data_IF_164659551039
#
_entry.id   IF_164659551039
#
_cell.length_a   1.000
_cell.length_b   1.000
_cell.length_c   1.000
_cell.angle_alpha   90.00
_cell.angle_beta   90.00
_cell.angle_gamma   90.00
#
_symmetry.space_group_name_H-M   'P 1'
#
loop_
_entity.id
_entity.type
_entity.pdbx_description
1 polymer ?
#
# COMPACT_ATOMS: atom_id res chain seq x y z
N UNK A 1 -5.33 -12.62 17.24
CA UNK A 1 -4.40 -12.11 16.46
C UNK A 1 -3.69 -11.81 17.04
N UNK A 2 -2.29 -11.91 16.68
CA UNK A 2 -1.35 -11.26 18.05
C UNK A 2 -1.41 -9.94 17.40
N UNK A 3 -1.45 -8.66 18.70
CA UNK A 3 -1.34 -7.19 18.53
C UNK A 3 -0.41 -6.89 17.35
N UNK A 4 0.69 -7.44 17.05
CA UNK A 4 1.79 -6.65 16.49
C UNK A 4 1.89 -7.00 15.29
N UNK A 5 1.04 -8.67 14.89
CA UNK A 5 0.94 -8.91 13.10
C UNK A 5 -0.24 -8.10 13.02
N UNK A 6 -1.11 -7.53 13.98
CA UNK A 6 -2.60 -6.55 13.32
C UNK A 6 -1.76 -5.11 12.78
N UNK A 7 -0.42 -4.55 13.55
CA UNK A 7 -0.15 -3.53 13.18
C UNK A 7 0.82 -4.12 11.69
N UNK A 8 1.38 -4.58 11.70
CA UNK A 8 1.70 -4.76 10.41
C UNK A 8 0.95 -4.93 9.05
N UNK A 9 -0.04 -5.32 9.46
CA UNK A 9 -0.97 -5.57 7.97
C UNK A 9 -2.11 -4.52 8.06
N UNK A 10 -1.68 -3.58 9.20
CA UNK A 10 -3.05 -2.59 8.89
C UNK A 10 -3.51 -1.71 7.71
N UNK A 11 -2.43 -1.53 7.09
CA UNK A 11 -2.84 -0.79 5.52
C UNK A 11 -3.44 -1.93 4.89
N UNK A 12 -2.84 -3.05 4.71
CA UNK A 12 -3.88 -4.04 3.99
C UNK A 12 -5.18 -4.48 4.25
N UNK A 13 -5.34 -4.95 5.85
CA UNK A 13 -6.46 -4.93 6.57
C UNK A 13 -7.68 -3.64 6.44
N UNK A 14 -7.18 -2.47 6.51
CA UNK A 14 -7.95 -1.00 6.33
C UNK A 14 -8.36 -0.67 4.36
N UNK A 15 -7.33 -1.57 3.58
CA UNK A 15 -7.71 -0.92 2.46
C UNK A 15 -9.02 -2.32 2.01
N UNK A 16 -8.61 -3.26 2.46
CA UNK A 16 -9.52 -4.47 2.39
C UNK A 16 -11.05 -3.92 2.51
N UNK A 17 -10.82 -3.09 3.74
CA UNK A 17 -12.40 -2.67 4.67
C UNK A 17 -12.55 -1.58 3.64
N UNK A 18 -11.95 -0.96 2.98
CA UNK A 18 -12.49 0.06 1.87
C UNK A 18 -13.33 -0.75 1.07
N UNK A 19 -12.54 -1.61 0.22
CA UNK A 19 -13.14 -2.43 -1.32
C UNK A 19 -14.42 -2.71 -0.44
N UNK A 20 -14.24 -4.13 0.50
CA UNK A 20 -15.10 -4.08 0.98
C UNK A 20 -16.77 -3.58 1.29
N UNK A 21 -16.59 -3.11 1.54
CA UNK A 21 -17.79 -1.55 2.16
C UNK A 21 -18.02 -0.98 0.24
N UNK A 22 -17.42 -0.82 -0.05
CA UNK A 22 -17.50 -0.17 -1.72
C UNK A 22 -18.24 -1.14 -2.60
N UNK A 23 -18.02 -2.53 -2.61
CA UNK A 23 -18.06 -3.83 -3.29
C UNK A 23 -18.73 -5.14 -3.23
N UNK A 24 -19.68 -4.34 -2.08
CA UNK A 24 -20.45 -5.34 -1.19
C UNK A 24 -21.13 -6.78 -2.44
N UNK A 25 -20.41 -8.15 -2.03
CA UNK A 25 -20.45 -9.10 -2.90
C UNK A 25 -19.73 -9.34 -3.94
N UNK A 26 -18.72 -8.69 -4.09
CA UNK A 26 -17.31 -9.29 -4.85
C UNK A 26 -16.46 -9.81 -4.07
N UNK A 27 -16.72 -10.64 -3.48
CA UNK A 27 -15.62 -11.54 -2.69
C UNK A 27 -14.35 -11.78 -3.67
N UNK A 28 -14.11 -11.57 -4.60
CA UNK A 28 -13.22 -12.53 -5.73
C UNK A 28 -11.99 -11.15 -5.20
N UNK A 29 -12.14 -9.63 -5.47
CA UNK A 29 -10.91 -9.16 -5.68
C UNK A 29 -10.26 -8.17 -4.44
N UNK A 30 -10.50 -8.63 -3.18
CA UNK A 30 -10.84 -8.01 -1.79
C UNK A 30 -8.87 -8.30 -1.54
N UNK A 31 -8.26 -8.84 -1.99
CA UNK A 31 -6.57 -9.20 -2.16
C UNK A 31 -6.31 -8.10 -2.98
N UNK A 32 -6.65 -8.11 -4.12
CA UNK A 32 -6.27 -7.69 -5.18
C UNK A 32 -5.83 -5.91 -5.38
N UNK A 33 -7.36 -5.27 -4.60
CA UNK A 33 -7.77 -4.08 -4.62
C UNK A 33 -6.00 -3.50 -3.20
N UNK A 34 -6.11 -3.63 -2.02
CA UNK A 34 -5.14 -3.32 -1.43
C UNK A 34 -3.64 -3.97 -1.86
N UNK A 35 -3.05 -5.05 -2.61
CA UNK A 35 -2.14 -5.51 -3.07
C UNK A 35 -1.79 -4.20 -4.04
N UNK A 36 -2.38 -3.88 -5.24
CA UNK A 36 -1.81 -2.46 -6.11
C UNK A 36 -1.68 -1.23 -5.35
N UNK A 37 -2.55 -1.27 -4.73
CA UNK A 37 -2.51 0.39 -3.88
C UNK A 37 -1.32 0.45 -3.19
N UNK A 38 -0.77 -0.61 -2.07
CA UNK A 38 0.43 -0.77 -1.64
C UNK A 38 1.59 -0.43 -2.70
N UNK A 39 1.59 -1.76 -3.52
CA UNK A 39 2.77 -1.63 -4.19
C UNK A 39 3.20 -0.05 -5.24
N UNK A 40 2.46 0.05 -5.18
CA UNK A 40 1.76 1.32 -5.97
C UNK A 40 2.55 2.55 -4.54
N UNK A 41 2.45 2.29 -3.82
CA UNK A 41 3.08 3.62 -2.46
C UNK A 41 4.23 3.33 -2.63
N UNK A 42 4.84 2.13 -1.97
CA UNK A 42 5.88 1.61 -1.81
C UNK A 42 7.04 1.81 -2.82
N UNK A 43 6.86 1.23 -4.70
CA UNK A 43 7.16 1.37 -5.73
C UNK A 43 7.55 3.02 -5.79
N UNK A 44 6.88 4.17 -5.72
CA UNK A 44 6.85 5.31 -5.69
C UNK A 44 7.78 5.96 -4.36
N UNK A 45 7.71 4.97 -3.12
CA UNK A 45 8.58 6.02 -2.20
C UNK A 45 10.11 5.66 -2.66
N UNK A 46 10.32 4.53 -2.75
CA UNK A 46 11.55 3.57 -3.10
C UNK A 46 12.02 4.32 -4.36
N UNK A 47 11.43 4.81 -5.45
CA UNK A 47 11.65 5.51 -6.73
C UNK A 47 12.31 7.07 -6.19
N UNK A 48 11.05 7.26 -5.78
CA UNK A 48 12.00 8.48 -4.64
C UNK A 48 13.09 9.00 -4.23
N UNK A 49 13.13 8.07 -3.54
CA UNK A 49 14.69 7.96 -2.53
C UNK A 49 16.12 7.08 -3.06
N UNK A 50 15.38 6.36 -4.38
CA UNK A 50 16.69 6.00 -5.46
C UNK A 50 16.78 7.58 -5.70
N UNK A 51 16.02 8.30 -6.55
CA UNK A 51 16.68 9.53 -7.57
C UNK A 51 16.85 10.58 -6.41
N UNK A 52 17.04 10.34 -5.17
CA UNK A 52 18.03 11.38 -4.22
C UNK A 52 19.68 11.20 -4.95
N UNK A 53 20.28 10.04 -5.11
CA UNK A 53 21.07 9.69 -5.51
C UNK A 53 21.57 9.35 -6.72
N UNK A 54 20.56 8.60 -7.56
CA UNK A 54 21.07 7.93 -8.94
C UNK A 54 20.31 8.25 -10.24
N UNK A 55 20.34 8.66 -11.26
CA UNK A 55 19.46 8.69 -12.14
C UNK A 55 18.87 7.59 -12.42
N UNK A 56 17.79 7.54 -12.11
CA UNK A 56 17.14 6.13 -12.53
C UNK A 56 16.17 6.28 -13.38
N UNK A 57 15.83 5.23 -14.58
CA UNK A 57 14.70 5.42 -15.60
C UNK A 57 13.90 5.25 -15.07
N UNK A 58 12.80 6.43 -15.51
CA UNK A 58 11.25 5.61 -15.06
C UNK A 58 10.42 4.13 -14.90
N UNK A 59 11.05 3.69 -16.30
CA UNK A 59 10.74 2.63 -16.53
C UNK A 59 11.21 1.52 -15.34
N UNK A 60 11.97 1.70 -14.79
CA UNK A 60 12.19 0.68 -13.73
C UNK A 60 10.93 0.75 -12.78
N UNK A 61 10.11 1.82 -12.42
CA UNK A 61 9.28 1.91 -11.65
C UNK A 61 7.93 0.62 -11.80
N UNK A 62 7.88 0.60 -13.16
CA UNK A 62 6.90 -0.29 -13.50
C UNK A 62 7.12 -1.82 -12.81
N UNK A 63 8.56 -2.23 -13.77
CA UNK A 63 8.75 -3.34 -12.89
C UNK A 63 8.61 -3.85 -11.52
N UNK A 64 9.16 -2.39 -10.92
CA UNK A 64 8.61 -2.42 -9.45
C UNK A 64 7.98 -2.75 -8.77
N UNK A 65 6.99 -1.99 -9.57
CA UNK A 65 5.24 -2.27 -9.42
C UNK A 65 5.14 -3.98 -8.88
N UNK A 66 4.93 -4.20 -10.09
CA UNK A 66 4.27 -5.59 -10.76
C UNK A 66 5.23 -6.69 -9.88
N UNK A 67 6.15 -6.63 -9.37
CA UNK A 67 7.34 -7.58 -8.51
C UNK A 67 6.18 -7.42 -6.86
N UNK A 68 6.46 -6.21 -6.66
CA UNK A 68 5.90 -5.71 -5.36
C UNK A 68 4.23 -6.69 -4.92
N UNK A 69 3.52 -5.80 -6.24
CA UNK A 69 2.33 -6.63 -6.60
C UNK A 69 1.88 -7.83 -6.28
N UNK A 70 2.85 -8.79 -6.32
CA UNK A 70 3.26 -10.43 -6.47
C UNK A 70 3.96 -10.76 -5.22
N UNK A 71 4.29 -10.03 -4.98
CA UNK A 71 4.82 -10.23 -3.74
C UNK A 71 3.71 -9.96 -2.44
N UNK A 72 3.62 -8.36 -2.43
CA UNK A 72 2.37 -8.36 -1.56
C UNK A 72 1.30 -9.17 -1.80
N UNK A 73 0.43 -9.80 -2.72
CA UNK A 73 -0.29 -10.42 -2.90
C UNK A 73 -0.51 -11.97 -2.90
N UNK A 74 0.62 -12.61 -2.48
CA UNK A 74 1.58 -13.72 -2.33
C UNK A 74 1.18 -13.79 -0.42
N UNK A 75 2.22 -12.83 0.16
CA UNK A 75 1.77 -12.38 1.68
C UNK A 75 0.27 -12.54 2.09
N UNK A 76 -0.46 -11.59 1.63
CA UNK A 76 -1.71 -11.51 1.69
C UNK A 76 -2.41 -12.53 1.97
N UNK A 77 -2.50 -13.53 0.56
CA UNK A 77 -3.30 -14.64 0.23
C UNK A 77 -2.62 -15.71 1.35
N UNK A 78 -1.39 -16.43 1.45
CA UNK A 78 -1.08 -16.53 2.89
C UNK A 78 -1.25 -16.41 3.95
N UNK A 79 -1.20 -15.19 4.43
CA UNK A 79 -1.66 -14.75 5.35
C UNK A 79 -3.13 -14.66 6.42
N UNK A 80 -3.67 -14.02 4.86
CA UNK A 80 -5.26 -14.23 4.83
C UNK A 80 -6.01 -14.56 4.08
N UNK A 81 -5.97 -16.22 4.16
CA UNK A 81 -6.62 -16.92 3.27
C UNK A 81 -7.71 -16.67 2.65
N UNK A 82 -9.09 -16.22 3.93
CA UNK A 82 -10.57 -15.98 4.10
C UNK A 82 -10.74 -14.32 4.24
N UNK A 83 -11.79 -14.31 3.01
CA UNK A 83 -12.39 -13.05 3.09
C UNK A 83 -13.00 -12.54 4.78
N UNK A 84 -13.85 -13.78 5.13
CA UNK A 84 -14.63 -13.54 6.10
C UNK A 84 -13.67 -13.56 7.52
N UNK A 85 -12.39 -13.45 7.57
CA UNK A 85 -11.42 -13.46 8.49
C UNK A 85 -11.40 -11.83 8.27
N UNK A 86 -11.48 -11.14 7.33
CA UNK A 86 -10.64 -9.67 6.91
C UNK A 86 -11.85 -9.18 7.54
N UNK A 87 -13.05 -9.39 7.15
CA UNK A 87 -14.72 -8.78 7.03
C UNK A 87 -14.63 -8.65 8.90
N UNK A 88 -14.39 -9.95 9.74
CA UNK A 88 -14.68 -9.89 11.29
C UNK A 88 -13.71 -8.95 11.85
N UNK A 89 -12.15 -8.86 11.36
CA UNK A 89 -11.10 -7.90 12.46
C UNK A 89 -11.89 -6.23 12.23
N UNK A 90 -12.33 -6.09 13.71
CA UNK A 90 -12.69 -5.05 13.49
C UNK A 90 -11.37 -3.51 13.84
N UNK A 91 -11.24 -2.34 13.03
CA UNK A 91 -10.27 -1.53 13.14
C UNK A 91 -11.41 -0.44 14.06
N UNK A 92 -10.30 -0.23 15.28
CA UNK A 92 -10.88 1.24 15.92
C UNK A 92 -10.91 2.34 14.99
N UNK A 93 -11.46 3.54 15.52
CA UNK A 93 -11.36 4.42 14.86
C UNK A 93 -9.90 5.75 14.69
N UNK A 94 -8.91 5.50 15.83
CA UNK A 94 -7.85 5.74 16.11
C UNK A 94 -7.24 4.60 14.84
N UNK A 95 -6.86 3.48 14.94
CA UNK A 95 -6.42 2.50 13.56
C UNK A 95 -6.80 3.26 12.54
N UNK A 96 -8.03 3.26 12.18
CA UNK A 96 -8.79 4.18 10.62
C UNK A 96 -7.20 5.23 10.54
N UNK A 97 -7.88 6.22 11.72
CA UNK A 97 -7.05 7.69 11.15
C UNK A 97 -5.81 7.20 11.49
N UNK A 98 -4.27 6.68 11.96
CA UNK A 98 -3.55 6.25 11.95
C UNK A 98 -2.88 6.01 10.44
N UNK A 99 -3.80 5.24 10.31
CA UNK A 99 -3.41 4.57 8.86
C UNK A 99 -3.63 5.15 7.56
N UNK A 100 -4.56 6.22 7.60
CA UNK A 100 -5.33 6.90 6.42
C UNK A 100 -4.28 8.15 6.56
N UNK A 101 -3.74 8.84 7.73
CA UNK A 101 -2.50 9.58 7.98
C UNK A 101 -1.16 8.90 7.32
N UNK A 102 -1.11 7.90 7.44
CA UNK A 102 0.26 7.18 7.43
C UNK A 102 0.47 7.06 5.34
N UNK A 103 -0.99 6.52 4.70
CA UNK A 103 -0.89 6.35 3.41
C UNK A 103 -1.03 7.67 2.73
N UNK A 104 -1.49 8.86 3.41
CA UNK A 104 -1.36 10.40 2.84
C UNK A 104 -0.42 10.82 2.96
N UNK A 105 0.56 10.63 4.06
CA UNK A 105 1.79 11.16 4.36
C UNK A 105 2.80 10.66 3.30
N UNK A 106 2.88 9.48 3.34
CA UNK A 106 4.01 8.51 2.04
C UNK A 106 3.35 9.25 0.51
N UNK A 107 2.45 9.32 0.65
CA UNK A 107 2.00 9.94 -0.92
C UNK A 107 2.44 11.40 -1.04
N UNK A 108 2.12 12.22 0.14
CA UNK A 108 2.59 13.64 -0.31
C UNK A 108 4.12 13.67 0.06
N UNK A 109 4.66 13.19 1.04
CA UNK A 109 6.27 13.18 0.99
C UNK A 109 6.94 12.73 -0.35
N UNK A 110 6.32 11.97 -1.03
CA UNK A 110 6.67 11.46 -2.75
C UNK A 110 6.20 12.34 -3.69
N UNK A 111 5.68 13.53 -3.46
CA UNK A 111 5.22 14.61 -4.59
C UNK A 111 6.14 15.71 -4.33
N UNK A 112 5.95 15.70 -2.58
CA UNK A 112 7.18 17.03 -2.47
C UNK A 112 8.71 16.86 -2.68
N UNK A 113 9.28 15.54 -2.69
CA UNK A 113 10.14 15.16 -3.00
C UNK A 113 10.96 15.51 -4.75
N UNK A 114 9.84 14.92 -5.50
CA UNK A 114 9.99 14.89 -6.78
C UNK A 114 9.73 16.17 -7.02
N UNK A 115 9.10 17.32 -6.99
CA UNK A 115 9.29 18.51 -7.23
C UNK A 115 10.22 19.63 -6.78
N UNK A 116 11.32 18.52 -5.78
CA UNK A 116 12.27 19.63 -5.24
C UNK A 116 13.52 19.06 -5.80
N UNK A 117 13.38 17.49 -6.57
CA UNK A 117 14.31 16.92 -7.61
C UNK A 117 14.11 17.80 -8.94
N UNK A 118 12.78 17.82 -9.42
CA UNK A 118 12.58 18.40 -10.24
C UNK A 118 12.97 20.27 -10.37
N UNK A 119 12.93 20.84 -9.26
CA UNK A 119 13.32 22.26 -9.00
C UNK A 119 15.19 22.21 -9.11
N UNK A 120 15.85 21.36 -8.63
CA UNK A 120 17.13 21.59 -8.66
C UNK A 120 17.64 20.86 -9.75
N UNK A 121 17.43 19.98 -10.71
CA UNK A 121 17.77 19.66 -11.89
C UNK A 121 16.91 21.05 -13.02
N UNK A 122 17.98 22.05 -12.85
CA UNK A 122 17.38 23.29 -14.34
C UNK A 122 16.06 23.59 -14.79
#
# INVERSE_FOLDING_TARGET
MNEDVKWTFFPFIFLSKIYIKFYRGKKDFWIIFPSLILSLIVSLNIYVFLNLKYDINIYWIIGLYFLLYFVFFFIFHRRFPDYELVEKIKLTKTEKTITLITILSAIAMSFIILNILRSQNI
#
